data_IF_171243243392
#
_entry.id   IF_171243243392
#
_cell.length_a   1.000
_cell.length_b   1.000
_cell.length_c   1.000
_cell.angle_alpha   90.00
_cell.angle_beta   90.00
_cell.angle_gamma   90.00
#
_symmetry.space_group_name_H-M   'P 1'
#
loop_
_entity.id
_entity.type
_entity.pdbx_description
1 polymer ?
#
# COMPACT_ATOMS: atom_id res chain seq x y z
N UNK A 1 -16.25 6.91 16.05
CA UNK A 1 -15.98 7.38 14.33
C UNK A 1 -14.82 6.45 13.81
N UNK A 2 -14.24 5.63 14.53
CA UNK A 2 -13.43 4.90 14.06
C UNK A 2 -13.75 3.42 13.31
N UNK A 3 -15.18 2.86 13.22
CA UNK A 3 -15.96 2.06 13.41
C UNK A 3 -16.29 1.23 11.59
N UNK A 4 -16.20 2.73 10.89
CA UNK A 4 -16.83 2.80 9.35
C UNK A 4 -15.67 2.88 8.56
N UNK A 5 -14.42 3.41 8.69
CA UNK A 5 -13.68 3.47 7.82
C UNK A 5 -13.16 2.02 7.63
N UNK A 6 -12.80 0.59 8.35
CA UNK A 6 -12.80 -0.60 8.39
C UNK A 6 -13.76 -1.44 7.64
N UNK A 7 -14.59 -0.89 6.95
CA UNK A 7 -15.71 -1.31 6.53
C UNK A 7 -15.97 -0.77 5.08
N UNK A 8 -15.61 -0.19 4.42
CA UNK A 8 -15.51 0.97 3.11
C UNK A 8 -14.29 0.16 2.38
N UNK A 9 -13.19 -0.33 3.34
CA UNK A 9 -11.88 -0.19 3.25
C UNK A 9 -12.66 -1.57 2.21
N UNK A 10 -12.98 -2.67 2.90
CA UNK A 10 -13.51 -4.36 2.96
C UNK A 10 -14.57 -4.25 1.84
N UNK A 11 -15.84 -3.67 1.27
CA UNK A 11 -16.41 -3.54 0.35
C UNK A 11 -15.86 -3.44 -0.48
N UNK A 12 -14.88 -1.87 -0.81
CA UNK A 12 -14.01 -1.94 -2.49
C UNK A 12 -13.20 -3.16 -3.20
N UNK A 13 -12.51 -3.72 -1.92
CA UNK A 13 -11.62 -4.99 -2.13
C UNK A 13 -12.11 -5.88 -2.97
N UNK A 14 -13.62 -5.94 -2.77
CA UNK A 14 -14.17 -7.39 -2.81
C UNK A 14 -14.68 -6.90 -4.66
N UNK A 15 -14.92 -5.55 -4.62
CA UNK A 15 -15.23 -5.02 -6.13
C UNK A 15 -13.98 -4.45 -7.41
N UNK A 16 -12.77 -4.73 -6.77
CA UNK A 16 -11.67 -4.17 -7.66
C UNK A 16 -11.00 -5.92 -8.18
N UNK A 17 -11.39 -7.07 -7.52
CA UNK A 17 -11.24 -8.22 -8.15
C UNK A 17 -12.28 -8.28 -9.32
N UNK A 18 -13.27 -8.47 -9.44
CA UNK A 18 -14.20 -8.67 -10.64
C UNK A 18 -13.66 -7.98 -11.60
N UNK A 19 -12.89 -6.88 -11.98
CA UNK A 19 -12.56 -6.53 -12.77
C UNK A 19 -11.01 -6.99 -13.46
N UNK A 20 -10.22 -7.46 -13.13
CA UNK A 20 -9.61 -8.32 -13.47
C UNK A 20 -9.54 -9.83 -13.72
N UNK A 21 -10.10 -10.01 -15.05
CA UNK A 21 -10.11 -11.07 -15.88
C UNK A 21 -9.52 -10.84 -16.84
N UNK A 22 -8.38 -10.93 -17.50
CA UNK A 22 -7.79 -11.61 -18.50
C UNK A 22 -6.85 -12.96 -18.72
N UNK A 23 -7.97 -13.85 -19.22
CA UNK A 23 -7.82 -14.58 -19.15
C UNK A 23 -6.03 -15.21 -20.46
N UNK A 24 -5.74 -16.18 -19.64
CA UNK A 24 -4.37 -16.85 -20.28
C UNK A 24 -3.33 -16.84 -19.77
N UNK A 25 -2.74 -17.94 -18.93
CA UNK A 25 -1.79 -18.82 -19.16
C UNK A 25 -0.37 -17.85 -19.38
N UNK A 26 0.47 -17.42 -18.37
CA UNK A 26 1.99 -18.36 -18.61
C UNK A 26 2.92 -17.24 -16.90
N UNK A 27 3.90 -18.16 -16.49
CA UNK A 27 5.05 -18.47 -15.80
C UNK A 27 5.05 -18.42 -14.52
N UNK A 28 5.21 -19.02 -13.84
CA UNK A 28 6.41 -18.72 -12.62
C UNK A 28 7.03 -17.77 -12.16
N UNK A 29 6.13 -16.28 -11.38
CA UNK A 29 7.37 -14.67 -11.15
C UNK A 29 6.61 -15.43 -9.73
N UNK A 30 7.59 -15.59 -8.92
CA UNK A 30 7.38 -15.75 -7.05
C UNK A 30 6.13 -14.91 -6.88
N UNK A 31 5.08 -15.34 -6.01
CA UNK A 31 4.27 -14.97 -5.19
C UNK A 31 5.08 -13.55 -4.24
N UNK A 32 5.68 -13.66 -4.30
CA UNK A 32 6.54 -12.32 -3.56
C UNK A 32 6.66 -11.23 -4.43
N UNK A 33 7.05 -11.56 -5.60
CA UNK A 33 7.26 -10.23 -6.80
C UNK A 33 5.72 -9.80 -7.06
N UNK A 34 4.80 -10.99 -6.98
CA UNK A 34 3.32 -10.27 -7.43
C UNK A 34 2.84 -9.57 -6.47
N UNK A 35 2.65 -9.42 -5.54
CA UNK A 35 2.54 -8.53 -4.45
C UNK A 35 1.83 -7.33 -4.14
N UNK A 36 2.82 -6.69 -5.54
CA UNK A 36 2.56 -5.06 -5.63
C UNK A 36 2.68 -4.65 -7.13
N UNK A 37 1.69 -5.76 -8.00
CA UNK A 37 1.39 -5.48 -9.41
C UNK A 37 0.35 -4.89 -9.54
N UNK A 38 -0.16 -4.88 -8.06
CA UNK A 38 -1.84 -4.39 -8.36
C UNK A 38 -1.65 -2.93 -6.88
N UNK A 39 -0.67 -2.11 -6.84
CA UNK A 39 -0.84 -1.23 -6.07
C UNK A 39 -1.27 0.27 -6.27
N UNK A 40 -2.38 0.84 -6.76
CA UNK A 40 -2.40 1.69 -7.13
C UNK A 40 -1.78 2.72 -6.57
N UNK A 41 -1.68 4.18 -7.73
CA UNK A 41 -1.29 5.37 -6.99
C UNK A 41 -1.92 6.23 -6.16
N UNK A 42 -3.80 5.92 -6.20
CA UNK A 42 -4.28 6.50 -5.19
C UNK A 42 -4.44 5.96 -3.90
N UNK A 43 -4.05 4.19 -3.99
CA UNK A 43 -4.38 3.44 -2.56
C UNK A 43 -2.94 3.88 -2.06
N UNK A 44 -1.46 4.17 -2.65
CA UNK A 44 -0.46 4.57 -2.18
C UNK A 44 -0.79 5.70 -1.45
N UNK A 45 -1.04 6.89 -2.28
CA UNK A 45 -1.68 8.38 -1.64
C UNK A 45 -2.43 7.95 0.00
N UNK A 46 -3.22 7.46 -0.25
CA UNK A 46 -3.94 6.99 1.04
C UNK A 46 -3.36 6.41 2.10
N UNK A 47 -2.64 5.53 2.18
CA UNK A 47 -1.93 4.69 2.97
C UNK A 47 -0.64 5.79 3.45
N UNK A 48 0.09 6.51 2.36
CA UNK A 48 0.62 7.75 3.12
C UNK A 48 0.02 8.62 3.51
N UNK A 49 -1.17 9.16 3.77
CA UNK A 49 -1.82 9.49 4.06
C UNK A 49 -1.58 11.09 3.37
N UNK A 50 -1.45 11.30 1.93
CA UNK A 50 -1.31 12.75 0.78
C UNK A 50 -2.51 12.47 0.17
N UNK A 51 -2.45 13.73 0.13
CA UNK A 51 -3.04 14.35 -0.78
C UNK A 51 -2.95 15.12 -2.45
N UNK A 52 -1.82 15.60 -1.92
CA UNK A 52 -0.73 15.87 -3.47
C UNK A 52 0.52 15.11 -3.28
N UNK A 53 0.91 15.00 -4.40
CA UNK A 53 2.23 14.29 -4.78
C UNK A 53 3.46 14.97 -4.43
N UNK A 54 3.57 15.80 -2.86
CA UNK A 54 4.17 16.63 -2.74
C UNK A 54 5.65 15.78 -1.93
N UNK A 55 7.12 16.16 -2.83
CA UNK A 55 8.11 15.29 -2.13
C UNK A 55 8.27 15.54 -0.78
N UNK A 56 7.99 16.79 -0.43
CA UNK A 56 8.24 17.44 1.02
C UNK A 56 6.71 16.22 1.87
N UNK A 57 5.54 16.42 1.73
CA UNK A 57 4.68 15.98 2.62
C UNK A 57 4.97 13.85 2.76
N UNK A 58 4.71 13.57 1.10
CA UNK A 58 5.54 12.05 1.00
C UNK A 58 6.53 11.83 2.07
N UNK A 59 7.68 12.27 1.74
CA UNK A 59 9.16 12.25 2.73
C UNK A 59 8.46 12.20 4.13
N UNK A 60 7.54 13.51 4.54
CA UNK A 60 7.09 14.05 6.09
C UNK A 60 6.51 12.45 6.29
N UNK A 61 5.61 12.34 6.02
CA UNK A 61 4.63 10.93 6.05
C UNK A 61 5.27 9.54 6.19
N UNK A 62 6.13 9.24 5.52
CA UNK A 62 6.93 7.98 5.28
C UNK A 62 7.79 7.76 6.35
N UNK A 63 8.82 9.13 6.73
CA UNK A 63 9.48 8.91 7.71
C UNK A 63 8.78 9.00 9.07
N UNK A 64 7.57 9.51 9.10
CA UNK A 64 6.42 8.97 10.59
C UNK A 64 5.95 7.57 10.47
N UNK A 65 5.59 6.88 9.76
CA UNK A 65 4.57 6.13 9.12
C UNK A 65 5.55 4.90 9.63
N UNK A 66 7.37 4.71 8.60
CA UNK A 66 8.36 3.80 8.88
C UNK A 66 8.99 3.82 9.89
N UNK A 67 8.87 4.74 10.66
CA UNK A 67 9.72 5.15 12.69
C UNK A 67 8.74 4.38 13.83
N UNK A 68 7.34 4.47 13.35
CA UNK A 68 6.40 4.26 14.35
C UNK A 68 6.18 2.37 13.89
N UNK A 69 6.51 2.06 12.86
CA UNK A 69 6.70 0.61 12.44
C UNK A 69 7.78 -0.28 12.92
N UNK A 70 8.73 0.71 13.08
CA UNK A 70 10.14 0.25 13.67
C UNK A 70 10.12 -1.20 14.65
N UNK A 71 10.29 -2.18 14.04
CA UNK A 71 10.44 -3.38 14.84
C UNK A 71 10.66 -3.22 16.66
N UNK A 72 12.14 -2.45 16.91
CA UNK A 72 12.30 -1.91 17.97
C UNK A 72 11.60 -1.01 18.88
N UNK A 73 10.87 -0.89 18.29
CA UNK A 73 9.58 0.89 18.87
C UNK A 73 7.91 -0.85 19.26
N UNK A 74 7.93 -2.02 19.29
CA UNK A 74 7.18 -3.16 18.93
C UNK A 74 6.06 -2.48 17.73
N UNK A 75 6.78 -2.07 16.90
CA UNK A 75 6.45 -2.21 15.21
C UNK A 75 6.12 -3.41 14.62
N UNK A 76 5.94 -3.71 13.38
CA UNK A 76 5.99 -5.02 12.50
C UNK A 76 6.76 -4.72 11.56
N UNK A 77 8.23 -5.63 11.54
CA UNK A 77 8.94 -5.57 10.07
C UNK A 77 7.80 -5.76 8.72
N UNK A 78 6.53 -6.36 8.34
CA UNK A 78 5.52 -6.49 7.93
C UNK A 78 4.78 -5.09 6.98
N UNK A 79 4.96 -4.34 8.09
CA UNK A 79 4.13 -2.94 8.31
C UNK A 79 5.04 -1.75 7.91
N UNK A 80 6.41 -2.08 8.12
CA UNK A 80 7.54 -1.30 7.78
C UNK A 80 7.38 -1.67 6.20
N UNK A 81 7.93 -2.86 5.63
CA UNK A 81 8.40 -3.32 4.41
C UNK A 81 7.15 -2.49 3.79
N UNK A 82 5.95 -2.74 3.70
CA UNK A 82 4.46 -1.83 3.23
C UNK A 82 4.93 -0.79 2.96
N UNK A 83 5.57 0.16 4.18
CA UNK A 83 5.46 1.45 3.85
C UNK A 83 6.51 1.60 2.79
N UNK A 84 7.80 0.65 2.87
CA UNK A 84 8.73 1.63 1.93
C UNK A 84 8.26 0.77 0.69
N UNK A 85 7.75 -0.08 0.15
CA UNK A 85 6.83 -0.23 -1.26
C UNK A 85 5.53 0.71 -1.77
N UNK A 86 5.46 0.98 -0.61
CA UNK A 86 4.20 2.75 -0.89
C UNK A 86 4.44 3.72 -1.02
N UNK A 87 6.74 4.26 -0.85
CA UNK A 87 7.07 5.22 -1.01
C UNK A 87 7.87 4.85 -2.59
N UNK A 88 8.20 3.72 -2.74
CA UNK A 88 8.69 3.29 -4.18
C UNK A 88 7.69 3.70 -5.25
N UNK A 89 6.41 2.88 -5.15
CA UNK A 89 5.11 3.20 -6.22
C UNK A 89 4.62 4.95 -6.25
N UNK A 90 5.12 5.83 -5.33
CA UNK A 90 4.64 7.34 -5.15
C UNK A 90 5.85 8.09 -5.88
N UNK A 91 7.22 7.45 -5.83
CA UNK A 91 8.80 7.90 -6.39
C UNK A 91 8.56 7.20 -7.76
N UNK A 92 7.89 6.43 -8.37
CA UNK A 92 7.92 5.99 -9.87
C UNK A 92 6.74 7.00 -10.49
#
# INVERSE_FOLDING_TARGET
MAKYLARALRQEFAASQAAADPRGRAGHQSAAASNLSGLSLWEAQQILSVSKLSPKEIQKNYKHLFKVNNKSVGGSFYLQSKVVRVKERLDE
#
